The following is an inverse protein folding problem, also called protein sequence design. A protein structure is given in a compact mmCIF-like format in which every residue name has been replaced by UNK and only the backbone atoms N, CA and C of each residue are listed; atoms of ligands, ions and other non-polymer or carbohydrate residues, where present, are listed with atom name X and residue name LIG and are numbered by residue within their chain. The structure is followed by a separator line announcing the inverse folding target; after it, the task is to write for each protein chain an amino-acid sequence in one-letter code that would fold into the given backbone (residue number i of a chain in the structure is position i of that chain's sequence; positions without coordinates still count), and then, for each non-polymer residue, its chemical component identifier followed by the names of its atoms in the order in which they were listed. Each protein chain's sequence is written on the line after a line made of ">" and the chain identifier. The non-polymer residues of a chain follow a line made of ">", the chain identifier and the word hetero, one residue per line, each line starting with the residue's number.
data_IF_263281258118
#
_entry.id   IF_263281258118
#
_cell.length_a   1.000
_cell.length_b   1.000
_cell.length_c   1.000
_cell.angle_alpha   90.00
_cell.angle_beta   90.00
_cell.angle_gamma   90.00
#
_symmetry.space_group_name_H-M   'P 1'
#
loop_
_entity.id
_entity.type
_entity.pdbx_description
1 polymer ?
#
# COMPACT_ATOMS: atom_id res chain seq x y z
N UNK A 1 -15.61 2.24 -20.03
CA UNK A 1 -16.32 1.65 -18.97
C UNK A 1 -16.24 0.64 -19.09
N UNK A 2 -16.61 -0.98 -20.20
CA UNK A 2 -16.51 -1.52 -20.39
C UNK A 2 -15.47 -2.41 -20.21
N UNK A 3 -14.11 -2.12 -19.92
CA UNK A 3 -12.79 -2.66 -19.66
C UNK A 3 -12.44 -2.53 -17.81
N UNK A 4 -12.77 -2.12 -17.55
CA UNK A 4 -12.99 -1.77 -16.10
C UNK A 4 -13.81 -2.88 -15.51
N UNK A 5 -15.24 -3.59 -16.01
CA UNK A 5 -15.88 -4.22 -15.35
C UNK A 5 -15.48 -5.44 -15.97
N UNK A 6 -14.85 -5.79 -16.61
CA UNK A 6 -14.13 -7.22 -17.32
C UNK A 6 -12.88 -7.22 -16.53
N UNK A 7 -12.25 -6.42 -16.14
CA UNK A 7 -10.89 -6.51 -15.14
C UNK A 7 -11.86 -7.08 -13.69
N UNK A 8 -12.49 -6.27 -13.42
CA UNK A 8 -13.49 -6.78 -12.15
C UNK A 8 -14.25 -8.03 -11.98
N UNK A 9 -14.62 -8.65 -13.20
CA UNK A 9 -15.31 -10.12 -13.17
C UNK A 9 -14.28 -10.94 -13.06
N UNK A 10 -12.99 -10.56 -14.11
CA UNK A 10 -12.52 -11.68 -14.06
C UNK A 10 -10.98 -11.88 -12.73
N UNK A 11 -11.15 -10.37 -12.11
CA UNK A 11 -10.17 -10.64 -11.57
C UNK A 11 -10.77 -11.01 -10.03
N UNK A 12 -11.82 -10.25 -9.64
CA UNK A 12 -12.66 -11.16 -8.27
C UNK A 12 -12.32 -12.53 -8.32
N UNK A 13 -13.00 -13.37 -8.88
CA UNK A 13 -12.87 -14.59 -8.92
C UNK A 13 -11.64 -15.19 -8.95
N UNK A 14 -10.57 -15.07 -10.05
CA UNK A 14 -9.10 -15.25 -9.45
C UNK A 14 -8.39 -14.83 -8.20
N UNK A 15 -8.83 -13.63 -7.67
CA UNK A 15 -8.25 -13.00 -6.60
C UNK A 15 -8.86 -14.35 -5.55
N UNK A 16 -10.03 -14.40 -5.21
CA UNK A 16 -10.63 -15.83 -4.72
C UNK A 16 -10.21 -16.76 -5.05
N UNK A 17 -9.83 -17.23 -5.62
CA UNK A 17 -9.22 -18.50 -5.90
C UNK A 17 -7.61 -18.44 -5.48
N UNK A 18 -7.01 -17.68 -5.62
CA UNK A 18 -5.70 -17.61 -5.23
C UNK A 18 -5.61 -17.33 -3.68
N UNK A 19 -6.50 -16.79 -3.10
CA UNK A 19 -7.05 -16.91 -1.49
C UNK A 19 -7.11 -18.17 -0.89
N UNK A 20 -7.84 -19.12 -1.97
CA UNK A 20 -8.27 -19.99 -1.45
C UNK A 20 -7.58 -21.31 -1.56
N UNK A 21 -6.30 -21.04 -2.15
CA UNK A 21 -6.13 -22.37 -3.03
C UNK A 21 -4.00 -21.86 -2.64
N UNK A 22 -4.07 -20.74 -2.89
CA UNK A 22 -2.25 -20.64 -2.10
C UNK A 22 -1.83 -20.63 -1.45
N UNK A 23 -0.74 -20.94 -0.93
CA UNK A 23 0.25 -21.17 0.09
C UNK A 23 0.57 -19.11 0.88
N UNK A 24 0.32 -19.24 1.83
CA UNK A 24 0.65 -18.18 2.65
C UNK A 24 1.30 -17.01 2.14
N UNK A 25 2.85 -17.43 1.89
CA UNK A 25 3.66 -16.66 0.98
C UNK A 25 3.29 -16.01 -0.61
N UNK A 26 2.63 -16.82 -1.11
CA UNK A 26 1.65 -16.48 -2.55
C UNK A 26 1.06 -15.57 -2.30
N UNK A 27 -0.17 -15.53 -1.17
CA UNK A 27 -1.14 -14.31 -0.83
C UNK A 27 -0.42 -13.13 -0.23
N UNK A 28 0.25 -13.56 0.40
CA UNK A 28 1.13 -12.50 0.78
C UNK A 28 1.93 -11.36 0.06
N UNK A 29 2.68 -12.23 -1.08
CA UNK A 29 3.02 -11.10 -2.12
C UNK A 29 2.02 -10.87 -3.02
N UNK A 30 0.64 -11.05 -3.47
CA UNK A 30 -0.34 -10.90 -3.95
C UNK A 30 -1.16 -10.00 -3.45
N UNK A 31 -1.30 -9.92 -1.87
CA UNK A 31 -1.57 -8.42 -1.09
C UNK A 31 -0.71 -7.12 -1.40
N UNK A 32 0.50 -7.65 -1.43
CA UNK A 32 1.82 -6.66 -1.94
C UNK A 32 1.55 -5.77 -2.72
N UNK A 33 1.28 -6.54 -4.21
CA UNK A 33 1.19 -6.21 -5.51
C UNK A 33 -0.05 -5.31 -5.58
N UNK A 34 -1.66 -5.90 -4.85
CA UNK A 34 -2.49 -5.41 -5.14
C UNK A 34 -2.28 -3.76 -3.88
N UNK A 35 -1.81 -3.84 -3.23
CA UNK A 35 -1.33 -2.56 -2.60
C UNK A 35 -0.35 -1.56 -2.90
N UNK A 36 0.74 -1.85 -3.87
CA UNK A 36 1.17 -1.32 -4.87
C UNK A 36 0.58 -0.65 -5.43
N UNK A 37 -0.37 -1.53 -6.66
CA UNK A 37 -1.55 -0.88 -7.60
C UNK A 37 -2.45 0.12 -6.78
N UNK A 38 -3.33 -0.64 -5.90
CA UNK A 38 -4.05 0.77 -5.40
C UNK A 38 -3.81 1.71 -4.70
N UNK A 39 -2.31 1.65 -4.34
CA UNK A 39 -1.58 3.20 -3.72
C UNK A 39 -1.55 3.92 -4.84
N UNK A 40 -0.69 3.30 -6.54
CA UNK A 40 -0.58 4.08 -7.34
C UNK A 40 -1.74 4.62 -7.45
N UNK A 41 -2.79 4.10 -7.96
CA UNK A 41 -4.39 4.71 -8.60
C UNK A 41 -4.79 5.31 -8.01
N UNK A 42 -5.04 5.54 -6.65
CA UNK A 42 -5.39 6.26 -5.48
C UNK A 42 -4.73 7.70 -5.83
N UNK A 43 -3.47 7.56 -5.91
CA UNK A 43 -2.24 8.48 -5.88
C UNK A 43 -2.75 9.26 -6.98
N UNK A 44 -2.77 8.85 -8.14
CA UNK A 44 -2.97 9.08 -9.72
C UNK A 44 -4.31 9.67 -9.64
N UNK A 45 -5.60 9.04 -9.19
CA UNK A 45 -6.66 9.73 -9.49
C UNK A 45 -6.50 11.18 -8.40
N UNK A 46 -6.47 11.50 -7.49
CA UNK A 46 -6.46 12.74 -6.04
C UNK A 46 -5.11 13.73 -6.48
N UNK A 47 -3.83 13.01 -6.39
CA UNK A 47 -2.72 14.19 -6.42
C UNK A 47 -1.97 14.15 -8.04
N UNK A 48 -2.68 13.39 -9.57
CA UNK A 48 -2.56 13.81 -10.70
C UNK A 48 -1.33 12.93 -11.04
N UNK A 49 -0.81 13.09 -12.42
CA UNK A 49 -0.04 11.92 -12.43
C UNK A 49 1.43 12.36 -12.20
N UNK A 50 2.28 13.52 -12.10
CA UNK A 50 3.14 13.81 -12.22
C UNK A 50 3.91 13.96 -10.43
N UNK A 51 2.54 14.02 -9.55
CA UNK A 51 3.23 13.64 -8.48
C UNK A 51 3.02 12.67 -7.59
N UNK A 52 2.24 12.07 -8.76
CA UNK A 52 2.05 10.41 -8.25
C UNK A 52 3.19 9.59 -9.08
N UNK A 53 3.81 9.93 -9.96
CA UNK A 53 5.46 9.29 -10.69
C UNK A 53 6.31 9.51 -9.69
N UNK A 54 6.30 10.48 -9.09
CA UNK A 54 7.68 11.36 -7.87
C UNK A 54 6.93 10.63 -6.54
N UNK A 55 6.59 10.63 -5.62
CA UNK A 55 5.75 10.12 -4.58
C UNK A 55 5.10 8.62 -4.50
N UNK A 56 5.21 7.96 -5.20
CA UNK A 56 4.63 6.69 -5.46
C UNK A 56 4.82 5.61 -4.36
N UNK A 57 6.74 5.91 -4.22
CA UNK A 57 7.32 4.32 -3.96
C UNK A 57 7.29 4.82 -2.41
N UNK A 58 7.15 6.23 -1.95
CA UNK A 58 6.86 5.91 -0.06
C UNK A 58 5.62 5.25 0.47
N UNK A 59 4.06 5.48 0.15
CA UNK A 59 3.25 4.68 0.19
C UNK A 59 3.24 3.48 0.07
N UNK A 60 4.07 3.27 -1.20
CA UNK A 60 4.16 1.61 -1.95
C UNK A 60 4.24 0.78 -0.82
N UNK A 61 5.96 1.52 -0.56
CA UNK A 61 6.82 0.73 0.55
C UNK A 61 6.74 0.41 1.61
N UNK A 62 5.67 1.99 2.54
CA UNK A 62 4.78 1.41 3.67
C UNK A 62 3.51 0.36 3.80
N UNK A 63 3.09 0.46 2.32
CA UNK A 63 2.29 -1.06 1.85
C UNK A 63 2.67 -2.00 1.99
N UNK A 64 4.17 -2.17 1.73
CA UNK A 64 4.51 -3.34 1.57
C UNK A 64 4.84 -4.40 2.95
N UNK A 65 5.32 -3.07 3.88
CA UNK A 65 6.25 -3.42 4.90
C UNK A 65 4.78 -3.50 5.76
N UNK A 66 3.69 -2.60 5.75
CA UNK A 66 2.56 -3.63 6.66
C UNK A 66 2.18 -5.14 6.25
N UNK A 67 1.88 -4.96 5.14
CA UNK A 67 1.75 -6.93 4.51
C UNK A 67 3.16 -7.26 5.51
N UNK A 68 3.79 -7.24 5.12
CA UNK A 68 5.44 -7.91 5.45
C UNK A 68 5.12 -7.87 7.29
N UNK A 69 4.81 -6.94 7.77
CA UNK A 69 4.80 -7.20 9.32
C UNK A 69 3.95 -8.10 10.02
N UNK A 70 2.84 -8.35 9.13
CA UNK A 70 1.38 -9.05 9.29
C UNK A 70 1.73 -10.25 9.14
N UNK A 71 2.36 -10.63 8.40
CA UNK A 71 3.01 -12.08 7.80
C UNK A 71 4.25 -12.62 8.03
N UNK A 72 5.25 -11.54 8.81
CA UNK A 72 5.96 -11.98 9.47
C UNK A 72 6.18 -12.39 10.61
N UNK A 73 4.40 -11.49 11.28
CA UNK A 73 4.44 -12.29 12.48
C UNK A 73 3.78 -13.91 13.08
N UNK A 74 3.43 -14.35 11.73
CA UNK A 74 3.39 -15.80 11.76
C UNK A 74 3.96 -16.73 11.71
N UNK A 75 5.01 -16.67 10.63
CA UNK A 75 5.65 -18.01 10.22
C UNK A 75 6.76 -17.85 9.47
N UNK A 76 7.04 -16.48 8.72
CA UNK A 76 8.24 -16.86 7.79
C UNK A 76 9.25 -16.40 7.77
N UNK A 77 9.52 -15.36 9.06
CA UNK A 77 11.08 -14.98 8.79
C UNK A 77 11.20 -14.21 10.81
N UNK A 78 12.12 -15.08 10.75
CA UNK A 78 12.73 -14.18 12.24
C UNK A 78 13.03 -12.61 11.99
N UNK A 79 12.84 -11.71 11.58
CA UNK A 79 13.26 -10.35 11.58
C UNK A 79 12.78 -9.81 12.59
N UNK A 80 13.64 -9.81 13.36
CA UNK A 80 13.15 -8.77 14.84
C UNK A 80 11.32 -7.51 14.49
N UNK A 81 10.58 -8.08 15.08
CA UNK A 81 9.62 -6.96 14.95
C UNK A 81 9.80 -5.78 14.77
N UNK A 82 10.62 -5.12 15.74
CA UNK A 82 11.15 -4.31 16.05
C UNK A 82 11.85 -3.05 14.80
N UNK A 83 12.18 -3.94 13.71
CA UNK A 83 12.87 -3.22 13.12
C UNK A 83 11.61 -2.65 12.02
N UNK A 84 10.54 -3.69 11.65
CA UNK A 84 9.68 -3.73 10.43
C UNK A 84 9.03 -2.59 11.18
N UNK A 85 8.63 -2.93 12.36
CA UNK A 85 7.63 -1.54 13.14
C UNK A 85 8.49 -0.22 13.13
N UNK A 86 9.86 0.02 13.62
CA UNK A 86 10.26 0.84 13.74
C UNK A 86 10.95 1.27 12.15
N UNK A 87 10.93 0.84 10.90
CA UNK A 87 10.72 0.82 9.59
C UNK A 87 8.71 1.61 9.25
N UNK A 88 8.25 1.18 9.90
CA UNK A 88 6.63 1.93 9.60
C UNK A 88 6.07 3.13 10.37
N UNK A 89 6.94 3.23 11.54
CA UNK A 89 7.07 4.11 12.19
C UNK A 89 8.05 5.55 11.52
N UNK A 90 9.13 5.39 11.07
CA UNK A 90 9.29 6.37 10.33
C UNK A 90 8.84 6.72 8.97
N UNK A 91 8.43 5.40 8.18
CA UNK A 91 7.63 5.53 7.08
C UNK A 91 6.67 6.84 7.73
N UNK A 92 5.94 6.71 8.41
CA UNK A 92 4.70 7.80 9.01
C UNK A 92 4.42 9.11 9.66
N UNK A 93 5.97 8.81 10.18
CA UNK A 93 7.08 10.42 10.30
C UNK A 93 7.14 11.40 8.92
N UNK A 94 7.80 9.75 8.14
CA UNK A 94 8.17 10.94 6.61
C UNK A 94 7.37 11.38 5.76
N UNK A 95 6.58 10.63 6.12
CA UNK A 95 5.14 11.49 5.17
C UNK A 95 4.81 12.94 5.38
N UNK A 96 4.15 13.50 6.78
CA UNK A 96 4.00 14.84 7.01
C UNK A 96 5.30 15.79 7.26
N UNK A 97 6.10 15.10 7.26
CA UNK A 97 7.76 15.51 7.38
C UNK A 97 7.88 16.13 5.88
N UNK A 98 7.66 15.25 4.95
CA UNK A 98 8.07 15.54 3.64
C UNK A 98 7.25 16.37 2.85
N UNK A 99 5.74 16.95 3.37
CA UNK A 99 4.93 17.99 3.09
C UNK A 99 5.08 18.95 3.62
N UNK A 100 6.46 19.13 4.95
CA UNK A 100 6.59 20.17 5.33
C UNK A 100 8.22 20.60 4.39
N UNK A 101 8.81 20.13 4.17
CA UNK A 101 10.16 19.88 3.72
C UNK A 101 10.00 20.28 2.54
N UNK A 102 8.74 20.32 1.45
CA UNK A 102 8.11 20.53 0.12
C UNK A 102 7.28 22.10 0.11
N UNK A 103 7.16 22.18 1.16
CA UNK A 103 6.37 23.81 1.11
C UNK A 103 6.59 24.89 0.68
N UNK A 104 6.24 25.68 -0.35
CA UNK A 104 6.67 26.94 -1.21
C UNK A 104 7.68 26.21 -2.29
N UNK A 105 7.70 24.86 -2.39
CA UNK A 105 8.32 24.40 -4.23
C UNK A 105 7.29 24.28 -5.12
N UNK A 106 7.56 24.11 -6.62
CA UNK A 106 6.79 24.43 -7.25
C UNK A 106 5.88 22.86 -7.10
N UNK A 107 6.39 22.15 -6.89
CA UNK A 107 5.52 20.54 -6.51
C UNK A 107 4.94 20.09 -5.26
N UNK A 108 5.37 21.48 -4.34
CA UNK A 108 4.78 21.12 -2.97
C UNK A 108 3.74 19.63 -2.65
N UNK A 109 3.81 19.24 -1.76
CA UNK A 109 2.67 18.29 -1.56
C UNK A 109 1.96 18.84 -0.68
N UNK A 110 0.62 19.06 -0.83
CA UNK A 110 -0.43 19.41 0.03
C UNK A 110 -1.26 18.63 1.15
N UNK A 111 -1.81 19.30 2.31
CA UNK A 111 -1.85 18.48 3.79
C UNK A 111 -2.92 17.51 2.75
N UNK A 112 -3.95 17.19 1.75
CA UNK A 112 -4.81 16.94 1.63
C UNK A 112 -4.12 15.36 0.79
N UNK A 113 -2.74 15.76 -0.51
CA UNK A 113 -1.54 14.76 -0.46
C UNK A 113 -1.15 13.73 0.22
N UNK A 114 -0.84 14.09 1.08
CA UNK A 114 -0.51 13.22 2.91
C UNK A 114 -0.96 12.93 3.44
N UNK A 115 -2.22 13.36 3.42
CA UNK A 115 -3.57 12.25 3.98
C UNK A 115 -4.10 11.09 2.78
N UNK A 116 -3.78 11.41 1.62
CA UNK A 116 -3.95 10.06 0.77
C UNK A 116 -2.69 9.21 0.76
N UNK A 117 -1.51 9.88 0.73
CA UNK A 117 -0.84 8.63 0.65
C UNK A 117 -0.24 7.92 1.94
N UNK A 118 -1.00 8.38 3.50
CA UNK A 118 -1.03 7.90 4.64
C UNK A 118 -2.09 6.76 4.58
N UNK A 119 -3.42 7.16 4.17
CA UNK A 119 -4.52 6.11 3.70
C UNK A 119 -4.08 5.26 2.34
N UNK A 120 -3.10 5.57 1.41
CA UNK A 120 -2.98 4.49 0.52
C UNK A 120 -1.94 3.65 0.87
N UNK A 121 -0.66 3.92 2.09
CA UNK A 121 0.11 3.25 2.47
C UNK A 121 -0.47 2.23 3.98
N UNK A 122 -0.80 3.15 4.42
CA UNK A 122 -2.00 2.04 6.03
C UNK A 122 -3.29 1.52 5.54
N UNK A 123 -4.55 2.11 5.24
CA UNK A 123 -5.17 1.57 4.97
C UNK A 123 -5.78 0.58 4.05
N UNK A 124 -5.13 0.62 2.93
CA UNK A 124 -5.42 -0.22 1.92
C UNK A 124 -4.40 -1.54 2.09
N UNK A 125 -3.76 -1.83 2.79
CA UNK A 125 -3.42 -2.92 3.25
C UNK A 125 -4.11 -3.55 4.50
N UNK A 126 -4.15 -2.59 5.49
CA UNK A 126 -4.64 -3.09 6.89
C UNK A 126 -6.52 -3.69 6.30
N UNK A 127 -6.83 -3.29 5.17
CA UNK A 127 -8.37 -2.96 4.47
C UNK A 127 -8.32 -5.12 4.33
N UNK A 128 -7.01 -5.42 3.59
CA UNK A 128 -7.02 -6.23 2.85
C UNK A 128 -6.56 -7.71 3.39
N UNK A 129 -5.74 -7.22 4.75
CA UNK A 129 -5.25 -7.97 6.15
C UNK A 129 -6.42 -8.56 6.91
N UNK A 130 -7.13 -8.00 6.91
CA UNK A 130 -8.55 -7.83 7.68
C UNK A 130 -9.78 -8.31 7.09
N UNK A 131 -9.78 -8.54 5.94
CA UNK A 131 -10.15 -9.85 5.36
C UNK A 131 -9.92 -11.03 5.23
N UNK A 132 -8.91 -11.18 5.40
CA UNK A 132 -7.78 -12.73 5.43
C UNK A 132 -8.14 -13.22 6.93
N UNK A 133 -8.21 -12.73 7.65
CA UNK A 133 -8.53 -12.83 9.21
C UNK A 133 -9.79 -12.87 9.36
N UNK A 134 -10.85 -13.04 9.08
CA UNK A 134 -12.02 -13.85 9.09
C UNK A 134 -12.65 -15.14 8.33
#
# INVERSE_FOLDING_TARGET
>A
MKQRIIVAVIGIPLLLAILCVAPDWATAALLAALSVVGTHELLAAVCGPEKTRRWTALPAVMGILVVLHFYGAGHLWQLPLGIVDGLLLVGVIALPAAGVLTYGKPHALTLLDVCVMALAGLAIPASFLSLIHI
#
